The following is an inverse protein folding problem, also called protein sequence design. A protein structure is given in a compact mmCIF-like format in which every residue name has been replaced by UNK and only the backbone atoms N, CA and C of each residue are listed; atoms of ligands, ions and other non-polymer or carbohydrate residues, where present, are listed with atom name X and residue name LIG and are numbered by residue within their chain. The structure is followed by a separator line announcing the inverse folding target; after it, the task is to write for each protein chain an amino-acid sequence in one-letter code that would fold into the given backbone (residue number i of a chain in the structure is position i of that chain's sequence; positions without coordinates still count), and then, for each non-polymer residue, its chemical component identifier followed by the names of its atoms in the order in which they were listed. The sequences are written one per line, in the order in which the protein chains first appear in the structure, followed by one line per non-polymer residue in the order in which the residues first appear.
data_IF_220966635484
#
_entry.id   IF_220966635484
#
_cell.length_a   1.000
_cell.length_b   1.000
_cell.length_c   1.000
_cell.angle_alpha   90.00
_cell.angle_beta   90.00
_cell.angle_gamma   90.00
#
_symmetry.space_group_name_H-M   'P 1'
#
loop_
_entity.id
_entity.type
_entity.pdbx_description
1 polymer ?
#
# COMPACT_ATOMS: atom_id res chain seq x y z
N UNK A 1 -27.12 -6.74 -0.10
CA UNK A 1 -26.74 -5.28 -0.35
C UNK A 1 -26.82 -4.90 -1.65
N UNK A 2 -27.66 -4.28 -2.56
CA UNK A 2 -27.88 -4.07 -4.06
C UNK A 2 -26.64 -3.52 -4.33
N UNK A 3 -25.92 -4.63 -5.28
CA UNK A 3 -24.91 -3.57 -6.04
C UNK A 3 -24.77 -2.49 -7.00
N UNK A 4 -24.54 -1.29 -6.74
CA UNK A 4 -24.65 -0.23 -7.26
C UNK A 4 -24.44 -0.23 -8.51
N UNK A 5 -25.37 0.73 -9.24
CA UNK A 5 -25.07 1.36 -10.48
C UNK A 5 -24.34 2.70 -10.66
N UNK A 6 -23.81 3.06 -11.72
CA UNK A 6 -22.46 3.79 -11.83
C UNK A 6 -23.34 4.53 -13.23
N UNK A 7 -23.42 5.90 -13.31
CA UNK A 7 -24.04 7.05 -13.66
C UNK A 7 -22.75 7.61 -14.54
N UNK A 8 -22.65 6.74 -15.76
CA UNK A 8 -21.10 7.78 -16.68
C UNK A 8 -21.50 8.70 -16.56
N UNK A 9 -20.35 9.49 -17.16
CA UNK A 9 -20.69 10.90 -17.60
C UNK A 9 -20.21 11.14 -19.51
N UNK A 10 -20.33 12.38 -19.82
CA UNK A 10 -19.97 12.32 -21.25
C UNK A 10 -19.15 13.69 -21.86
N UNK A 11 -18.01 13.65 -21.81
CA UNK A 11 -16.86 14.67 -22.21
C UNK A 11 -18.14 15.95 -22.95
N UNK A 12 -18.63 15.88 -23.63
CA UNK A 12 -19.74 17.27 -24.21
C UNK A 12 -20.50 17.28 -23.61
N UNK A 13 -20.77 16.68 -22.10
CA UNK A 13 -22.03 17.24 -21.19
C UNK A 13 -23.41 16.67 -21.70
N UNK A 14 -23.33 15.63 -22.57
CA UNK A 14 -24.56 14.85 -22.93
C UNK A 14 -24.75 13.59 -21.76
N UNK A 15 -26.03 13.14 -21.69
CA UNK A 15 -26.49 12.48 -20.38
C UNK A 15 -25.66 11.11 -20.56
N UNK A 16 -25.00 10.45 -19.34
CA UNK A 16 -24.61 9.54 -19.41
C UNK A 16 -25.52 7.97 -19.43
N UNK A 17 -24.85 7.15 -18.98
CA UNK A 17 -25.19 5.89 -18.72
C UNK A 17 -25.53 5.46 -17.61
N UNK A 18 -26.61 4.62 -16.88
CA UNK A 18 -26.62 4.29 -15.66
C UNK A 18 -26.15 2.35 -16.08
N UNK A 19 -24.99 2.23 -15.63
CA UNK A 19 -24.06 1.01 -15.82
C UNK A 19 -24.23 -0.09 -14.24
N UNK A 20 -24.18 -1.35 -14.79
CA UNK A 20 -23.66 -1.96 -13.47
C UNK A 20 -22.08 -2.17 -13.01
N UNK A 21 -21.93 -1.48 -11.77
CA UNK A 21 -20.62 -1.86 -11.22
C UNK A 21 -18.97 -2.82 -11.98
N UNK A 22 -20.13 -3.81 -11.96
CA UNK A 22 -19.39 -5.21 -11.93
C UNK A 22 -19.03 -5.54 -13.43
N UNK A 23 -19.73 -4.39 -14.30
CA UNK A 23 -19.37 -4.74 -16.23
C UNK A 23 -18.63 -3.41 -16.11
N UNK A 24 -19.10 -2.53 -15.66
CA UNK A 24 -17.86 -0.91 -15.34
C UNK A 24 -16.40 -1.30 -14.93
N UNK A 25 -16.18 -2.00 -14.12
CA UNK A 25 -14.89 -1.63 -12.95
C UNK A 25 -13.71 -2.82 -14.11
N UNK A 26 -14.39 -4.12 -14.73
CA UNK A 26 -13.54 -4.56 -15.49
C UNK A 26 -13.00 -3.97 -16.57
N UNK A 27 -13.99 -3.13 -17.79
CA UNK A 27 -13.70 -2.61 -18.89
C UNK A 27 -13.17 -1.74 -18.53
N UNK A 28 -13.32 -0.47 -17.24
CA UNK A 28 -12.22 0.16 -17.25
C UNK A 28 -10.68 0.48 -16.84
N UNK A 29 -10.86 -1.04 -16.05
CA UNK A 29 -8.92 -1.44 -16.24
C UNK A 29 -8.71 -2.60 -17.33
N UNK A 30 -8.97 -2.38 -18.20
CA UNK A 30 -8.82 -3.18 -19.40
C UNK A 30 -7.96 -1.89 -20.65
N UNK A 31 -9.10 -0.79 -20.03
CA UNK A 31 -8.55 0.66 -20.73
C UNK A 31 -7.58 1.30 -20.69
N UNK A 32 -7.42 1.42 -18.99
CA UNK A 32 -6.40 2.29 -18.02
C UNK A 32 -4.71 1.04 -18.51
N UNK A 33 -5.26 -0.17 -18.24
CA UNK A 33 -4.08 -1.29 -18.75
C UNK A 33 -3.21 -0.99 -20.46
N UNK A 34 -4.37 -1.42 -20.77
CA UNK A 34 -3.94 -0.95 -22.72
C UNK A 34 -3.30 0.37 -22.48
N UNK A 35 -3.42 1.05 -21.81
CA UNK A 35 -3.12 3.14 -22.39
C UNK A 35 -1.88 2.92 -21.35
N UNK A 36 -1.37 2.06 -20.38
CA UNK A 36 -0.16 2.41 -19.33
C UNK A 36 0.75 3.37 -19.83
N UNK A 37 1.53 2.84 -21.09
CA UNK A 37 2.88 3.02 -20.99
C UNK A 37 2.82 3.24 -22.80
N UNK A 38 1.76 3.69 -23.63
CA UNK A 38 1.53 3.85 -24.89
C UNK A 38 0.34 4.77 -24.90
N UNK A 39 0.65 5.72 -26.51
CA UNK A 39 -0.54 6.09 -26.91
C UNK A 39 -1.24 5.02 -28.04
N UNK A 40 -2.72 5.25 -28.01
CA UNK A 40 -3.00 3.35 -28.84
C UNK A 40 -4.29 4.97 -29.33
N UNK A 41 -4.65 4.35 -30.98
CA UNK A 41 -5.31 5.00 -31.51
C UNK A 41 -6.80 4.22 -31.36
N UNK A 42 -7.81 4.49 -31.34
CA UNK A 42 -9.10 3.97 -31.45
C UNK A 42 -9.21 2.81 -31.81
N UNK A 43 -9.01 2.13 -32.47
CA UNK A 43 -8.84 0.96 -33.33
C UNK A 43 -8.17 0.00 -32.43
N UNK A 44 -7.02 0.66 -32.22
CA UNK A 44 -5.88 -0.32 -31.50
C UNK A 44 -6.33 -0.83 -30.35
N UNK A 45 -6.89 0.54 -29.21
CA UNK A 45 -7.27 0.28 -27.80
C UNK A 45 -8.46 -0.92 -27.93
N UNK A 46 -9.18 -0.84 -29.02
CA UNK A 46 -10.46 -1.58 -29.08
C UNK A 46 -10.37 -3.16 -29.52
N UNK A 47 -9.22 -3.39 -29.85
CA UNK A 47 -8.76 -4.28 -30.26
C UNK A 47 -7.76 -5.05 -29.30
N UNK A 48 -7.64 -4.22 -28.37
CA UNK A 48 -6.85 -4.98 -27.40
C UNK A 48 -7.81 -4.95 -26.27
N UNK A 49 -8.93 -4.21 -25.82
CA UNK A 49 -9.94 -4.81 -25.34
C UNK A 49 -10.74 -5.99 -25.47
N UNK A 50 -11.11 -6.35 -26.86
CA UNK A 50 -11.66 -7.60 -27.40
C UNK A 50 -10.71 -8.46 -26.96
N UNK A 51 -9.72 -8.25 -27.36
CA UNK A 51 -8.23 -9.10 -26.77
C UNK A 51 -8.57 -9.87 -25.86
N UNK A 52 -8.40 -9.25 -24.94
CA UNK A 52 -8.39 -9.28 -23.29
C UNK A 52 -9.89 -9.46 -21.96
N UNK A 53 -10.74 -9.06 -23.20
CA UNK A 53 -12.11 -9.52 -22.55
C UNK A 53 -12.98 -10.14 -23.17
N UNK A 54 -12.83 -10.63 -24.24
CA UNK A 54 -13.33 -11.49 -25.04
C UNK A 54 -13.64 -12.66 -24.60
N UNK A 55 -13.10 -13.08 -23.41
CA UNK A 55 -13.89 -15.05 -22.76
C UNK A 55 -14.14 -14.81 -21.77
N UNK A 56 -13.87 -13.44 -20.77
CA UNK A 56 -14.39 -13.23 -19.24
C UNK A 56 -15.33 -12.27 -18.93
N UNK A 57 -16.06 -11.73 -19.90
CA UNK A 57 -17.33 -10.77 -20.06
C UNK A 57 -18.21 -11.09 -20.99
N UNK A 58 -19.15 -10.78 -19.57
CA UNK A 58 -20.80 -11.01 -20.35
C UNK A 58 -21.44 -9.54 -20.42
N UNK A 59 -21.14 -9.82 -22.11
CA UNK A 59 -21.74 -8.71 -22.34
C UNK A 59 -21.15 -7.96 -23.71
N UNK A 60 -21.66 -6.92 -24.53
CA UNK A 60 -20.96 -6.10 -25.56
C UNK A 60 -20.27 -5.63 -25.54
N UNK A 61 -18.99 -6.12 -25.84
CA UNK A 61 -17.57 -5.13 -25.33
C UNK A 61 -17.03 -3.82 -25.87
N UNK A 62 -17.55 -3.48 -27.32
CA UNK A 62 -17.28 -2.04 -28.01
C UNK A 62 -18.72 -1.42 -27.31
N UNK A 63 -19.59 -1.19 -26.72
CA UNK A 63 -20.82 -0.73 -26.45
C UNK A 63 -20.36 -0.67 -25.03
N UNK A 64 -20.24 -1.24 -23.98
CA UNK A 64 -18.98 -1.45 -22.80
C UNK A 64 -17.80 -0.40 -22.61
N UNK A 65 -16.95 -0.94 -23.92
CA UNK A 65 -15.77 -0.44 -24.20
C UNK A 65 -15.79 1.49 -24.26
N UNK A 66 -17.15 1.72 -25.50
CA UNK A 66 -16.95 3.16 -25.98
C UNK A 66 -17.85 4.09 -24.64
N UNK A 67 -18.83 3.63 -24.03
CA UNK A 67 -19.09 4.04 -22.36
C UNK A 67 -18.34 4.31 -21.69
N UNK A 68 -17.46 3.17 -21.31
CA UNK A 68 -16.51 3.55 -20.21
C UNK A 68 -15.52 4.11 -20.55
N UNK A 69 -14.85 4.76 -21.77
CA UNK A 69 -13.96 5.41 -22.38
C UNK A 69 -14.34 6.87 -22.48
N UNK A 70 -15.28 6.98 -22.66
CA UNK A 70 -15.75 8.54 -22.66
C UNK A 70 -16.11 8.45 -21.51
N UNK A 71 -16.34 7.92 -20.19
CA UNK A 71 -16.60 8.43 -18.81
C UNK A 71 -15.33 8.95 -18.32
N UNK A 72 -14.36 7.78 -18.67
CA UNK A 72 -12.60 8.20 -18.44
C UNK A 72 -12.51 9.37 -18.85
N UNK A 73 -12.66 9.76 -20.10
CA UNK A 73 -12.48 11.15 -20.74
C UNK A 73 -12.81 12.14 -19.96
N UNK A 74 -14.64 11.91 -19.82
CA UNK A 74 -15.19 13.05 -19.22
C UNK A 74 -14.58 13.39 -17.39
N UNK A 75 -13.73 12.18 -16.89
CA UNK A 75 -13.01 12.66 -15.55
C UNK A 75 -12.07 12.86 -15.81
N UNK A 76 -11.35 13.00 -16.79
CA UNK A 76 -9.79 13.90 -16.92
C UNK A 76 -8.98 12.78 -17.01
N UNK A 77 -9.24 11.41 -16.50
CA UNK A 77 -8.59 9.85 -16.67
C UNK A 77 -7.82 9.81 -18.00
N UNK A 78 -8.13 9.97 -18.79
CA UNK A 78 -7.51 9.59 -20.05
C UNK A 78 -7.64 10.65 -20.96
N UNK A 79 -7.06 11.10 -21.77
CA UNK A 79 -7.39 12.33 -22.95
C UNK A 79 -6.84 11.94 -24.60
N UNK A 80 -6.89 12.47 -25.40
CA UNK A 80 -6.66 12.76 -26.70
C UNK A 80 -5.43 13.38 -26.72
N UNK A 81 -4.90 12.79 -28.12
CA UNK A 81 -3.29 13.56 -28.27
C UNK A 81 -3.71 14.80 -29.30
N UNK A 82 -3.19 15.89 -29.20
CA UNK A 82 -3.11 16.80 -30.57
C UNK A 82 -2.80 16.14 -31.81
N UNK A 83 -2.22 15.25 -31.99
CA UNK A 83 -1.85 14.80 -33.56
C UNK A 83 -2.14 13.95 -34.19
N UNK A 84 -2.16 13.72 -35.41
CA UNK A 84 -3.03 13.35 -35.98
C UNK A 84 -1.95 11.78 -36.34
N UNK A 85 -2.68 10.59 -36.42
CA UNK A 85 -3.96 10.01 -36.00
C UNK A 85 -4.03 10.22 -34.84
N UNK A 86 -5.48 10.81 -34.27
CA UNK A 86 -5.73 10.83 -32.80
C UNK A 86 -5.65 9.71 -32.29
N UNK A 87 -5.00 9.92 -30.92
CA UNK A 87 -4.54 9.10 -30.14
C UNK A 87 -4.91 8.83 -28.41
N UNK A 88 -5.08 7.91 -27.80
CA UNK A 88 -5.35 7.80 -26.27
C UNK A 88 -4.42 8.30 -25.50
N UNK A 89 -4.09 8.74 -24.65
CA UNK A 89 -3.30 8.25 -23.23
C UNK A 89 -3.93 8.53 -21.87
N UNK A 90 -3.36 7.46 -20.81
CA UNK A 90 -3.68 8.21 -19.50
C UNK A 90 -2.56 9.63 -19.25
N UNK A 91 -3.68 10.40 -18.65
CA UNK A 91 -3.47 12.13 -17.98
C UNK A 91 -3.18 11.43 -16.52
N UNK A 92 -1.41 12.48 -16.85
CA UNK A 92 -0.54 12.30 -15.86
C UNK A 92 -1.49 12.12 -14.31
N UNK A 93 -2.40 13.04 -14.22
CA UNK A 93 -3.04 13.17 -12.93
C UNK A 93 -4.21 11.88 -12.75
N UNK A 94 -3.70 11.08 -13.69
CA UNK A 94 -4.75 9.13 -13.72
C UNK A 94 -3.92 8.13 -13.50
N UNK A 95 -2.93 8.70 -14.00
CA UNK A 95 -1.48 7.53 -12.93
C UNK A 95 -1.54 7.64 -11.57
N UNK A 96 -1.66 8.60 -10.65
CA UNK A 96 -2.07 8.31 -9.49
C UNK A 96 -3.69 8.29 -9.19
N UNK A 97 -4.46 7.74 -9.74
CA UNK A 97 -5.67 7.06 -9.90
C UNK A 97 -5.38 5.64 -10.20
N UNK A 98 -4.54 5.00 -10.32
CA UNK A 98 -4.61 3.64 -11.03
C UNK A 98 -4.87 2.51 -9.60
N UNK A 99 -5.11 3.28 -9.13
CA UNK A 99 -5.41 2.29 -7.65
C UNK A 99 -6.76 2.75 -7.18
N UNK A 100 -8.05 2.51 -7.44
CA UNK A 100 -9.86 3.09 -7.61
C UNK A 100 -9.91 1.18 -7.49
N UNK A 101 -9.33 0.46 -6.66
CA UNK A 101 -9.16 -0.43 -6.20
C UNK A 101 -9.03 -0.18 -4.61
N UNK A 102 -9.96 -0.15 -4.00
CA UNK A 102 -10.27 0.15 -2.26
C UNK A 102 -9.04 0.93 -2.01
N UNK A 103 -9.27 2.41 -1.99
CA UNK A 103 -8.40 3.49 -1.34
C UNK A 103 -9.02 3.66 0.37
N UNK A 104 -7.83 3.08 1.10
CA UNK A 104 -7.94 3.03 2.42
C UNK A 104 -7.22 4.45 3.03
N UNK A 105 -8.38 5.00 3.57
CA UNK A 105 -8.58 6.04 4.20
C UNK A 105 -7.65 6.38 5.61
N UNK A 106 -7.02 7.09 6.48
CA UNK A 106 -7.14 7.08 7.96
C UNK A 106 -8.15 6.13 8.77
N UNK A 107 -9.64 5.77 8.55
CA UNK A 107 -10.37 5.21 9.20
C UNK A 107 -10.25 3.88 9.18
N UNK A 108 -9.84 3.38 8.01
CA UNK A 108 -9.67 1.89 7.59
C UNK A 108 -8.43 1.57 8.06
N UNK A 109 -7.52 2.35 7.73
CA UNK A 109 -6.17 1.86 7.98
C UNK A 109 -5.52 1.76 9.69
N UNK A 110 -6.52 2.44 10.78
CA UNK A 110 -6.50 2.68 11.95
C UNK A 110 -7.32 1.47 12.49
N UNK A 111 -7.93 0.17 11.59
CA UNK A 111 -8.46 -0.99 11.96
C UNK A 111 -7.48 -1.92 12.00
N UNK A 112 -6.46 -1.50 11.15
CA UNK A 112 -5.24 -2.08 11.13
C UNK A 112 -4.41 -2.25 12.23
N UNK A 113 -4.09 -0.46 12.37
CA UNK A 113 -3.23 0.27 13.17
C UNK A 113 -3.37 1.42 14.14
N UNK A 114 -4.37 0.66 15.07
CA UNK A 114 -5.12 1.40 16.41
C UNK A 114 -4.07 2.89 16.67
N UNK A 115 -3.11 2.56 16.88
CA UNK A 115 -1.75 3.56 17.35
C UNK A 115 -1.94 4.54 16.39
N UNK A 116 -2.43 4.93 14.99
CA UNK A 116 -2.47 5.46 13.99
C UNK A 116 -3.44 6.83 14.67
N UNK A 117 -4.15 6.95 15.48
CA UNK A 117 -4.98 7.72 15.92
C UNK A 117 -4.25 8.83 17.26
N UNK A 118 -3.36 7.89 17.52
CA UNK A 118 -2.43 8.57 19.09
C UNK A 118 -1.41 9.38 18.29
N UNK A 119 -1.66 9.54 17.10
CA UNK A 119 -0.46 10.61 16.02
C UNK A 119 -1.87 11.64 16.05
N UNK A 120 -0.74 12.88 16.68
CA UNK A 120 -1.33 13.78 17.05
C UNK A 120 -1.64 15.07 15.70
N UNK A 121 -0.34 15.27 15.26
CA UNK A 121 -0.02 15.83 13.74
C UNK A 121 -0.88 14.78 12.57
N UNK A 122 -2.00 16.00 12.43
CA UNK A 122 -3.21 15.32 11.46
C UNK A 122 -2.61 15.06 9.95
N UNK A 123 -1.61 16.13 9.66
CA UNK A 123 -1.02 16.27 8.22
C UNK A 123 -0.28 14.84 8.28
N UNK A 124 0.84 14.51 9.56
CA UNK A 124 1.47 13.29 9.39
C UNK A 124 0.41 12.16 9.52
N UNK A 125 -0.12 11.52 10.35
CA UNK A 125 -1.17 10.96 10.35
C UNK A 125 -1.73 10.38 9.37
N UNK A 126 -2.31 11.50 8.11
CA UNK A 126 -3.19 11.69 6.82
C UNK A 126 -1.52 11.38 5.82
N UNK A 127 -0.58 11.31 6.09
CA UNK A 127 0.68 10.82 5.57
C UNK A 127 0.86 9.58 5.37
N UNK A 128 1.37 8.80 6.78
CA UNK A 128 1.24 7.08 7.48
C UNK A 128 -0.19 6.56 6.89
N UNK A 129 -1.19 7.17 6.74
CA UNK A 129 -2.55 6.04 6.47
C UNK A 129 -2.43 6.41 4.95
N UNK A 130 -2.11 7.43 4.18
CA UNK A 130 -1.27 7.31 2.54
C UNK A 130 -0.58 5.92 2.25
N UNK A 131 1.14 6.21 2.73
CA UNK A 131 2.16 5.08 2.93
C UNK A 131 1.08 3.88 2.74
N UNK A 132 0.59 3.48 3.67
CA UNK A 132 -0.10 2.50 3.97
C UNK A 132 -1.10 1.71 2.81
N UNK A 133 -1.91 2.76 2.10
CA UNK A 133 -2.94 2.19 0.99
C UNK A 133 -1.91 2.19 0.27
N UNK A 134 -0.82 3.19 -0.01
CA UNK A 134 -0.01 2.56 -1.31
C UNK A 134 0.84 1.28 -0.92
N UNK A 135 1.28 0.64 -0.15
CA UNK A 135 2.02 -0.64 0.51
C UNK A 135 0.79 -1.73 0.28
N UNK A 136 -0.48 -1.27 0.66
CA UNK A 136 -1.49 -2.57 0.17
C UNK A 136 -2.10 -2.55 -1.11
N UNK A 137 -1.87 -1.91 -1.84
CA UNK A 137 -2.50 -1.57 -3.23
C UNK A 137 -1.67 -1.84 -3.85
N UNK A 138 -0.62 -1.55 -3.84
CA UNK A 138 0.56 -1.98 -4.84
C UNK A 138 1.61 -3.22 -4.75
N UNK A 139 1.20 -3.78 -3.69
CA UNK A 139 1.88 -5.25 -2.78
C UNK A 139 1.29 -6.25 -3.48
N UNK A 140 2.08 -7.19 -3.00
CA UNK A 140 1.88 -8.67 -3.85
C UNK A 140 2.09 -8.87 -5.50
N UNK A 141 3.42 -8.21 -5.89
CA UNK A 141 3.69 -8.28 -6.99
C UNK A 141 3.16 -7.41 -8.20
N UNK A 142 2.27 -6.59 -7.32
CA UNK A 142 1.40 -5.42 -7.69
C UNK A 142 -0.50 -5.91 -7.74
N UNK A 143 -0.56 -6.92 -7.26
CA UNK A 143 -1.64 -7.70 -6.89
C UNK A 143 -2.98 -6.82 -6.19
N UNK A 144 -1.94 -6.59 -5.26
CA UNK A 144 -2.85 -5.79 -3.89
C UNK A 144 -2.75 -6.51 -2.87
N UNK A 145 -2.53 -6.35 -1.65
CA UNK A 145 -3.68 -7.09 -0.16
C UNK A 145 -4.57 -6.94 -0.37
N UNK A 146 -5.16 -7.99 0.36
CA UNK A 146 -6.47 -7.59 1.30
C UNK A 146 -6.06 -7.41 2.79
N UNK A 147 -7.31 -6.68 3.71
CA UNK A 147 -7.15 -7.14 5.09
C UNK A 147 -6.96 -7.98 5.62
N UNK A 148 -7.57 -9.06 5.47
CA UNK A 148 -7.57 -10.40 6.03
C UNK A 148 -6.00 -10.96 5.57
N UNK A 149 -5.88 -10.81 4.21
CA UNK A 149 -4.49 -11.48 3.90
C UNK A 149 -3.47 -10.83 4.58
N UNK A 150 -3.41 -9.13 5.22
CA UNK A 150 -2.24 -8.82 5.71
C UNK A 150 -2.45 -9.30 7.12
N UNK A 151 -3.03 -9.19 7.91
CA UNK A 151 -3.42 -10.74 9.14
C UNK A 151 -2.98 -11.76 9.47
N UNK A 152 -3.24 -12.21 8.07
CA UNK A 152 -2.92 -13.61 7.50
C UNK A 152 -0.85 -13.69 7.79
N UNK A 153 -0.72 -12.54 7.14
CA UNK A 153 0.94 -12.61 7.03
C UNK A 153 1.62 -13.23 8.44
N UNK A 154 2.61 -14.20 8.31
CA UNK A 154 3.57 -14.00 9.71
C UNK A 154 4.03 -13.25 9.59
N UNK A 155 4.33 -12.89 11.15
CA UNK A 155 5.69 -11.33 11.55
C UNK A 155 6.73 -11.29 11.07
N UNK A 156 7.64 -12.83 10.47
CA UNK A 156 8.80 -13.05 9.71
C UNK A 156 8.81 -13.95 9.14
N UNK A 157 9.08 -14.79 7.96
CA UNK A 157 9.58 -15.39 7.10
C UNK A 157 10.72 -16.53 7.64
N UNK A 158 11.30 -15.74 8.18
CA UNK A 158 13.16 -16.00 9.37
C UNK A 158 12.52 -16.56 10.71
N UNK A 159 11.73 -16.91 11.23
CA UNK A 159 11.62 -17.19 12.50
C UNK A 159 11.21 -18.86 12.76
N UNK A 160 10.68 -19.51 12.00
CA UNK A 160 10.16 -20.75 11.86
C UNK A 160 8.59 -20.62 12.06
N UNK A 161 7.93 -21.48 12.88
CA UNK A 161 6.33 -21.38 12.85
C UNK A 161 5.86 -20.96 13.94
N UNK A 162 5.69 -19.50 14.24
CA UNK A 162 5.38 -18.58 15.55
C UNK A 162 3.65 -17.76 14.95
N UNK A 163 2.77 -17.47 16.34
CA UNK A 163 1.60 -17.34 15.94
C UNK A 163 1.21 -16.03 15.69
N UNK A 164 2.38 -15.27 15.99
CA UNK A 164 2.41 -13.90 15.59
C UNK A 164 2.29 -13.34 14.41
N UNK A 165 1.31 -12.83 14.16
CA UNK A 165 1.25 -11.75 12.79
C UNK A 165 2.10 -11.02 12.53
N UNK A 166 2.40 -10.13 11.31
CA UNK A 166 2.63 -9.27 10.87
C UNK A 166 1.96 -7.95 11.27
N UNK A 167 0.93 -7.76 11.43
CA UNK A 167 0.24 -6.41 12.09
C UNK A 167 -0.11 -6.69 13.73
N UNK A 168 -0.17 -7.90 14.20
CA UNK A 168 0.22 -8.21 15.48
C UNK A 168 1.32 -7.63 16.14
N UNK A 169 2.82 -8.09 15.46
CA UNK A 169 3.73 -7.46 14.96
C UNK A 169 4.05 -5.99 15.45
N UNK A 170 3.74 -5.34 14.44
CA UNK A 170 3.58 -3.83 14.50
C UNK A 170 2.69 -3.10 15.47
N UNK A 171 1.58 -3.49 15.39
CA UNK A 171 1.14 -3.07 16.56
C UNK A 171 1.48 -3.65 17.91
N UNK A 172 1.99 -4.17 18.06
CA UNK A 172 3.07 -4.85 19.38
C UNK A 172 3.87 -3.33 19.70
N UNK A 173 5.09 -3.39 18.83
CA UNK A 173 6.08 -2.29 18.61
C UNK A 173 5.58 -0.82 18.72
N UNK A 174 4.61 -0.96 17.97
CA UNK A 174 3.95 0.77 18.51
C UNK A 174 3.41 0.98 20.24
N UNK A 175 2.87 -0.16 20.62
CA UNK A 175 2.17 -0.20 22.14
C UNK A 175 3.46 0.22 23.41
N UNK A 176 4.51 -0.74 22.59
CA UNK A 176 5.78 -0.92 23.68
C UNK A 176 6.50 0.79 23.56
N UNK A 177 6.73 1.43 22.09
CA UNK A 177 7.16 2.83 22.01
C UNK A 177 6.61 3.19 22.68
N UNK A 178 5.33 3.28 22.86
CA UNK A 178 4.44 4.38 23.47
C UNK A 178 4.56 4.27 25.07
N UNK A 179 4.88 2.79 25.61
CA UNK A 179 4.49 2.72 26.38
C UNK A 179 6.69 2.66 27.37
N UNK A 180 7.64 2.37 26.59
CA UNK A 180 8.65 3.25 26.95
C UNK A 180 9.19 4.30 26.94
N UNK A 181 8.35 5.06 26.36
CA UNK A 181 8.35 6.40 26.00
C UNK A 181 8.12 7.48 27.17
N UNK A 182 6.80 7.07 27.93
CA UNK A 182 6.21 7.23 29.06
C UNK A 182 7.01 6.61 30.28
N UNK A 183 7.91 6.29 30.27
CA UNK A 183 8.42 5.52 31.22
C UNK A 183 9.68 6.74 30.83
N UNK A 184 10.60 6.74 30.19
CA UNK A 184 11.75 7.55 29.95
C UNK A 184 11.37 9.06 29.94
N UNK A 185 10.38 9.31 29.93
CA UNK A 185 10.07 10.77 29.95
C UNK A 185 10.08 11.48 31.58
N UNK A 186 9.67 10.46 32.09
CA UNK A 186 9.47 10.61 34.10
C UNK A 186 10.93 9.74 34.47
N UNK A 187 11.84 9.05 34.00
CA UNK A 187 12.82 8.72 34.99
C UNK A 187 14.31 9.67 34.30
N UNK A 188 14.30 10.34 33.30
CA UNK A 188 15.23 11.33 32.93
C UNK A 188 15.19 13.32 33.38
N UNK A 189 15.44 13.06 34.68
CA UNK A 189 15.33 14.37 35.21
C UNK A 189 15.72 15.67 34.49
N UNK A 190 16.44 15.25 33.72
CA UNK A 190 17.20 16.48 32.72
C UNK A 190 16.23 17.05 31.66
N UNK A 191 14.93 15.78 31.31
CA UNK A 191 14.18 15.78 30.44
C UNK A 191 14.67 14.78 29.01
N UNK A 192 14.50 14.84 27.83
CA UNK A 192 14.85 13.93 27.31
C UNK A 192 13.06 13.89 25.88
N UNK A 193 13.95 14.58 25.07
CA UNK A 193 13.26 15.59 23.53
C UNK A 193 12.28 14.36 22.72
N UNK A 194 11.72 13.46 23.17
CA UNK A 194 11.40 12.87 22.11
C UNK A 194 10.01 12.95 21.61
N UNK A 195 10.19 13.16 20.51
CA UNK A 195 8.96 13.44 19.42
C UNK A 195 8.25 12.09 19.20
N UNK A 196 6.94 12.42 19.55
CA UNK A 196 6.04 11.34 20.18
C UNK A 196 5.39 10.76 18.78
N UNK A 197 4.96 11.84 18.24
CA UNK A 197 4.16 11.81 16.73
C UNK A 197 5.37 10.71 15.66
N UNK A 198 6.70 11.32 15.25
CA UNK A 198 7.50 10.55 14.66
C UNK A 198 7.84 9.39 15.44
N UNK A 199 8.03 9.11 16.58
CA UNK A 199 8.19 7.81 16.86
C UNK A 199 7.14 6.65 17.06
N UNK A 200 5.92 7.14 16.64
CA UNK A 200 4.64 6.30 16.33
C UNK A 200 4.25 6.26 15.15
N UNK A 201 4.76 7.14 14.62
CA UNK A 201 4.90 6.80 12.91
C UNK A 201 5.55 6.27 12.36
N UNK A 202 7.14 5.98 13.08
CA UNK A 202 8.20 5.30 12.79
C UNK A 202 7.94 3.67 13.44
N UNK A 203 7.52 3.57 14.13
CA UNK A 203 6.68 2.34 14.70
C UNK A 203 6.02 1.74 13.66
N UNK A 204 5.12 2.57 12.87
CA UNK A 204 3.95 2.03 12.21
C UNK A 204 4.49 1.68 11.16
N UNK A 205 5.40 2.49 10.44
CA UNK A 205 6.07 2.51 8.67
C UNK A 205 7.31 1.62 9.02
N UNK A 206 8.31 1.25 10.03
CA UNK A 206 9.24 0.48 9.81
C UNK A 206 9.44 -0.56 8.90
N UNK A 207 8.49 -1.29 8.74
CA UNK A 207 7.96 -2.24 7.94
C UNK A 207 7.41 -2.69 6.96
N UNK A 208 6.86 -1.02 6.61
CA UNK A 208 6.14 -0.55 5.38
C UNK A 208 6.22 -1.76 3.99
N UNK A 209 7.40 -1.45 3.76
CA UNK A 209 8.58 -2.78 2.89
C UNK A 209 7.84 -3.60 2.44
N UNK A 210 7.81 -4.35 3.86
CA UNK A 210 7.18 -6.04 3.69
C UNK A 210 6.15 -6.62 2.89
N UNK A 211 4.91 -5.78 2.84
CA UNK A 211 4.25 -5.72 1.41
C UNK A 211 4.36 -5.69 -0.03
N UNK A 212 5.26 -4.71 -0.22
CA UNK A 212 6.14 -5.02 -1.43
C UNK A 212 7.09 -6.10 -1.70
N UNK A 213 7.73 -6.49 -0.71
CA UNK A 213 9.09 -7.45 -0.10
C UNK A 213 8.06 -8.95 -0.99
N UNK A 214 6.95 -8.84 -0.32
CA UNK A 214 6.35 -10.51 -0.32
C UNK A 214 4.77 -10.55 -2.00
N UNK A 215 4.70 -11.88 -1.82
CA UNK A 215 4.33 -12.24 -2.95
C UNK A 215 3.56 -13.72 -2.80
N UNK A 216 2.51 -14.13 -3.50
CA UNK A 216 1.91 -15.62 -3.14
C UNK A 216 2.60 -16.33 -4.08
N UNK A 217 2.92 -17.62 -3.51
CA UNK A 217 2.83 -18.93 -4.60
C UNK A 217 1.46 -19.06 -5.47
N UNK A 218 1.60 -20.18 -5.99
CA UNK A 218 0.62 -20.57 -6.99
C UNK A 218 -0.53 -21.40 -5.88
N UNK A 219 0.11 -21.69 -4.73
CA UNK A 219 -0.69 -22.47 -3.65
C UNK A 219 -1.59 -21.24 -2.84
N UNK A 220 -1.28 -19.42 -3.24
CA UNK A 220 -1.11 -18.40 -2.02
C UNK A 220 -0.42 -18.59 -1.26
N UNK A 221 0.19 -19.31 -0.51
CA UNK A 221 1.53 -19.39 0.26
C UNK A 221 2.43 -17.59 0.20
N UNK A 222 2.43 -16.90 1.40
CA UNK A 222 3.70 -15.68 0.99
C UNK A 222 4.65 -16.30 1.30
N UNK A 223 5.01 -15.28 0.17
CA UNK A 223 6.85 -16.03 -0.27
C UNK A 223 7.28 -14.70 -0.17
N UNK A 224 9.01 -14.43 -0.28
CA UNK A 224 9.66 -13.63 -0.80
C UNK A 224 9.14 -13.11 -2.03
N UNK A 225 8.66 -12.15 -2.29
CA UNK A 225 8.94 -11.73 -4.21
C UNK A 225 9.83 -11.76 -4.65
N UNK A 226 9.87 -11.34 -6.20
CA UNK A 226 10.84 -11.22 -6.65
C UNK A 226 11.66 -9.54 -6.34
N UNK A 227 10.84 -8.61 -6.35
CA UNK A 227 11.53 -7.61 -5.88
C UNK A 227 12.03 -7.84 -4.61
N UNK A 228 11.54 -8.90 -3.59
CA UNK A 228 11.79 -8.61 -2.26
C UNK A 228 13.48 -9.09 -2.26
N UNK A 229 13.84 -9.98 -3.16
CA UNK A 229 14.96 -10.78 -3.38
C UNK A 229 16.20 -9.44 -3.92
N UNK A 230 15.96 -8.85 -4.44
CA UNK A 230 16.43 -7.32 -4.64
C UNK A 230 16.64 -6.35 -3.87
N UNK A 231 15.48 -6.18 -3.39
CA UNK A 231 15.27 -5.07 -2.45
C UNK A 231 14.21 -5.15 -0.50
N UNK A 232 15.38 -4.88 0.35
CA UNK A 232 15.16 -5.34 1.17
C UNK A 232 13.97 -4.22 1.90
N UNK A 233 12.59 -4.01 2.66
CA UNK A 233 12.13 -3.69 3.15
C UNK A 233 12.27 -2.35 3.71
N UNK A 234 13.63 -2.11 4.87
CA UNK A 234 13.98 -1.11 4.55
C UNK A 234 13.97 0.23 3.74
N UNK A 235 14.91 -0.12 2.79
CA UNK A 235 14.98 0.29 1.44
C UNK A 235 13.77 1.08 0.73
N UNK A 236 13.10 -0.11 0.58
CA UNK A 236 11.65 0.31 -0.24
C UNK A 236 10.69 0.75 1.18
N UNK A 237 10.91 0.61 2.26
CA UNK A 237 9.72 1.14 3.13
C UNK A 237 10.28 3.22 2.86
N UNK A 238 11.81 3.64 3.27
CA UNK A 238 11.98 4.41 3.31
C UNK A 238 11.51 5.28 1.59
N UNK A 239 11.87 4.51 0.47
CA UNK A 239 11.41 5.38 -0.43
C UNK A 239 9.82 5.68 -0.72
N UNK A 240 9.36 4.63 -0.53
CA UNK A 240 7.75 4.62 -0.25
C UNK A 240 7.47 5.99 0.34
N UNK A 241 7.59 5.51 1.82
CA UNK A 241 7.35 6.75 2.60
C UNK A 241 7.76 8.21 2.51
N UNK A 242 9.43 8.28 1.88
CA UNK A 242 9.48 10.20 1.23
C UNK A 242 8.65 10.12 0.19
N UNK A 243 8.23 9.03 -0.83
CA UNK A 243 7.39 9.51 -2.02
C UNK A 243 5.96 10.34 -1.26
N UNK A 244 5.57 10.65 -0.16
CA UNK A 244 4.23 10.69 0.45
C UNK A 244 4.70 11.78 1.07
N UNK A 245 6.01 12.56 1.10
CA UNK A 245 6.35 13.29 2.28
C UNK A 245 6.37 13.69 3.82
N UNK A 246 6.94 12.02 3.91
CA UNK A 246 6.55 11.26 6.00
C UNK A 246 8.70 12.69 5.83
N UNK A 247 8.33 12.82 6.79
CA UNK A 247 10.03 13.84 7.59
C UNK A 247 10.95 12.95 7.65
N UNK A 248 11.97 13.83 7.57
CA UNK A 248 13.17 12.60 7.80
C UNK A 248 13.72 12.04 9.06
N UNK A 249 13.34 12.42 9.66
CA UNK A 249 13.38 11.97 11.31
C UNK A 249 12.53 10.87 11.46
N UNK A 250 11.51 10.24 10.51
CA UNK A 250 10.67 8.74 10.88
C UNK A 250 11.09 8.49 9.90
N UNK A 251 11.51 8.71 8.22
CA UNK A 251 12.81 7.94 7.55
C UNK A 251 13.86 7.40 8.59
N UNK A 252 14.23 7.59 9.05
CA UNK A 252 15.51 7.63 9.55
C UNK A 252 15.20 6.23 10.22
N UNK A 253 14.37 6.16 11.41
CA UNK A 253 13.51 5.45 11.74
C UNK A 253 13.18 4.33 11.13
N UNK A 254 12.66 4.01 9.93
CA UNK A 254 12.67 3.22 9.24
C UNK A 254 14.03 2.68 8.29
N UNK A 255 14.79 3.50 8.40
CA UNK A 255 16.39 3.08 7.43
C UNK A 255 17.06 2.45 8.24
N UNK A 256 17.01 2.87 10.03
CA UNK A 256 17.95 2.47 10.40
C UNK A 256 17.57 1.31 11.97
N UNK A 257 16.18 0.86 11.41
CA UNK A 257 15.09 -0.18 12.56
C UNK A 257 16.09 -1.58 12.60
N UNK A 258 16.50 -1.68 11.44
CA UNK A 258 17.16 -3.54 11.26
C UNK A 258 18.80 -3.65 11.06
N UNK A 259 18.76 -4.63 10.33
CA UNK A 259 20.78 -4.59 10.65
C UNK A 259 21.53 -3.42 9.77
N UNK A 260 20.45 -2.57 8.48
CA UNK A 260 20.87 -1.56 8.18
C UNK A 260 21.49 -0.54 8.94
N UNK A 261 20.99 -0.39 10.32
CA UNK A 261 21.32 0.85 11.02
C UNK A 261 22.33 0.40 11.86
N UNK A 262 22.96 -0.85 12.03
CA UNK A 262 23.74 -1.31 12.96
C UNK A 262 24.97 -0.74 13.03
N UNK A 263 25.37 0.34 11.90
CA UNK A 263 26.64 1.24 11.69
C UNK A 263 26.04 2.94 11.64
N UNK A 264 25.01 3.01 12.09
CA UNK A 264 24.81 4.52 11.78
C UNK A 264 24.17 4.91 13.26
N UNK A 265 24.19 5.92 13.84
CA UNK A 265 23.91 6.41 14.87
C UNK A 265 22.09 6.90 14.94
N UNK A 266 21.49 5.96 15.65
CA UNK A 266 20.45 5.93 15.75
C UNK A 266 19.78 7.11 16.91
N UNK A 267 18.73 8.18 16.45
CA UNK A 267 18.22 8.78 16.78
C UNK A 267 17.38 8.25 17.93
N UNK A 268 16.93 9.06 19.22
CA UNK A 268 16.17 8.38 20.33
C UNK A 268 15.01 7.58 19.99
N UNK A 269 14.21 8.62 18.65
CA UNK A 269 13.24 7.46 19.11
C UNK A 269 13.70 6.25 17.87
N UNK A 270 14.38 6.37 17.22
CA UNK A 270 15.20 5.06 16.11
C UNK A 270 15.50 4.14 17.88
N UNK A 271 16.27 4.06 18.49
CA UNK A 271 16.81 3.61 19.65
C UNK A 271 15.55 3.01 20.51
N UNK A 272 14.46 3.83 20.88
CA UNK A 272 13.22 2.86 21.54
C UNK A 272 12.53 2.34 20.27
N UNK A 273 12.49 2.19 19.09
CA UNK A 273 11.89 1.98 17.93
C UNK A 273 12.92 0.03 17.66
N UNK A 274 14.12 0.12 17.91
CA UNK A 274 15.21 -0.78 17.47
C UNK A 274 14.57 -2.25 18.62
N UNK A 275 14.84 -1.62 20.10
CA UNK A 275 14.50 -2.43 21.14
C UNK A 275 13.39 -2.68 21.30
N UNK A 276 12.25 -1.98 20.80
CA UNK A 276 10.79 -3.08 21.03
C UNK A 276 10.75 -3.88 19.78
N UNK A 277 11.71 -3.58 18.44
CA UNK A 277 11.22 -4.58 17.65
C UNK A 277 11.89 -5.57 18.09
N UNK A 278 13.37 -5.35 18.30
CA UNK A 278 14.16 -6.75 18.82
C UNK A 278 13.47 -7.53 20.32
N UNK A 279 12.65 -7.03 20.91
CA UNK A 279 12.09 -7.54 21.99
C UNK A 279 11.27 -8.86 21.41
N UNK A 280 10.12 -8.22 20.39
CA UNK A 280 9.50 -9.54 19.65
C UNK A 280 10.15 -10.43 18.91
N UNK A 281 11.08 -10.07 18.14
CA UNK A 281 12.18 -10.88 17.53
C UNK A 281 12.99 -11.70 17.88
N UNK A 282 13.48 -11.70 18.42
CA UNK A 282 13.89 -12.23 19.38
C UNK A 282 13.41 -13.29 20.54
N UNK A 283 12.37 -12.60 21.14
CA UNK A 283 11.37 -13.93 21.82
C UNK A 283 10.35 -14.70 20.82
N UNK A 284 10.61 -14.20 19.62
CA UNK A 284 9.89 -15.01 18.90
C UNK A 284 11.17 -16.44 18.33
N UNK A 285 12.02 -16.01 17.85
CA UNK A 285 13.60 -17.00 17.82
C UNK A 285 13.49 -17.78 18.96
N UNK A 286 12.96 -17.61 20.12
CA UNK A 286 13.18 -18.71 21.20
C UNK A 286 11.89 -19.36 21.63
N UNK A 287 10.50 -19.03 20.67
CA UNK A 287 9.37 -19.92 20.62
C UNK A 287 9.68 -20.77 19.43
N UNK A 288 10.18 -20.41 18.47
CA UNK A 288 10.39 -21.22 17.11
C UNK A 288 11.24 -21.99 17.54
N UNK A 289 12.39 -22.20 17.71
CA UNK A 289 13.61 -23.14 18.36
C UNK A 289 13.07 -24.14 19.07
N UNK A 290 12.10 -23.95 20.17
CA UNK A 290 10.94 -24.74 21.14
C UNK A 290 10.24 -25.80 20.31
N UNK A 291 9.34 -25.06 19.57
CA UNK A 291 8.64 -25.76 18.66
C UNK A 291 9.34 -26.39 17.74
N UNK A 292 10.19 -26.57 17.13
CA UNK A 292 11.41 -27.62 16.04
C UNK A 292 11.64 -28.26 17.14
N UNK A 293 12.01 -28.49 18.65
CA UNK A 293 12.47 -29.32 19.32
C UNK A 293 11.00 -30.31 19.94
N UNK A 294 10.07 -30.63 19.76
CA UNK A 294 9.16 -31.07 19.58
C UNK A 294 8.15 -31.57 18.61
#
# INVERSE_FOLDING_TARGET
MAEGKILTKHPSGKTGRNIDRQKYEPVKRAILSALQDKELTHTELFSQLNKSLKSKFSGNVSWYGETVKLDLEARKMIGRTSLKPQKYQVKSNAIVMKTEGTHYGVTQIAQLFPSLKRIKDKSLREKVASVWNEAITAGCGGKGWTFDELRAIKFTLLAGDIEMTFVEHLNSCARQCIAIADVLEKSFRCGIPIQRDYLIAGALLADVGKPLEYDKDASGKVIQGKFGQQLRHPFSGVALAHKHGIPGEVLHIIATHSHEGDKVERSIESIIFHHADFVDFDIAKVLGKRAAKK
#
